data_IF_286486327623
#
_entry.id   IF_286486327623
#
_cell.length_a   1.000
_cell.length_b   1.000
_cell.length_c   1.000
_cell.angle_alpha   90.00
_cell.angle_beta   90.00
_cell.angle_gamma   90.00
#
_symmetry.space_group_name_H-M   'P 1'
#
loop_
_entity.id
_entity.type
_entity.pdbx_description
1 polymer ?
#
# COMPACT_ATOMS: atom_id res chain seq x y z
N UNK A 1 -20.43 -8.24 17.44
CA UNK A 1 -19.00 -7.24 16.91
C UNK A 1 -17.94 -7.64 16.98
N UNK A 2 -17.27 -7.27 16.57
CA UNK A 2 -15.52 -8.02 16.69
C UNK A 2 -14.76 -6.91 17.95
N UNK A 3 -14.16 -7.44 18.49
CA UNK A 3 -12.86 -6.86 19.32
C UNK A 3 -12.69 -5.56 19.07
N UNK A 4 -12.83 -4.29 20.06
CA UNK A 4 -12.72 -3.21 20.16
C UNK A 4 -11.02 -2.95 20.37
N UNK A 5 -10.15 -1.88 20.62
CA UNK A 5 -9.00 -2.06 21.05
C UNK A 5 -8.70 -0.18 21.43
N UNK A 6 -8.05 -0.50 22.35
CA UNK A 6 -7.73 1.27 22.82
C UNK A 6 -6.20 1.75 21.91
N UNK A 7 -6.52 3.19 21.94
CA UNK A 7 -5.19 3.59 21.18
C UNK A 7 -3.83 2.91 22.18
N UNK A 8 -3.28 2.57 21.31
CA UNK A 8 -1.27 1.81 20.94
C UNK A 8 -1.77 0.43 22.00
N UNK A 9 -3.00 -0.19 21.98
CA UNK A 9 -3.41 -1.39 22.62
C UNK A 9 -2.56 -2.56 21.25
N UNK A 10 -2.95 -2.49 20.33
CA UNK A 10 -2.01 -2.81 19.29
C UNK A 10 -1.49 -2.08 18.35
N UNK A 11 -1.03 -2.99 17.20
CA UNK A 11 -0.61 -2.24 16.09
C UNK A 11 -1.18 -3.08 14.55
N UNK A 12 -0.72 -2.78 13.65
CA UNK A 12 -0.49 -2.92 12.29
C UNK A 12 0.40 -2.30 11.78
N UNK A 13 1.12 -3.24 10.87
CA UNK A 13 2.01 -2.98 9.71
C UNK A 13 2.08 -3.35 8.32
N UNK A 14 2.04 -2.50 7.52
CA UNK A 14 1.72 -3.33 6.13
C UNK A 14 3.18 -2.80 5.37
N UNK A 15 4.15 -3.65 4.70
CA UNK A 15 4.83 -3.40 3.73
C UNK A 15 5.16 -3.81 2.18
N UNK A 16 5.19 -2.93 1.58
CA UNK A 16 4.75 -3.22 -0.08
C UNK A 16 6.23 -3.58 -0.37
N UNK A 17 6.48 -4.16 -1.32
CA UNK A 17 7.79 -4.23 -2.09
C UNK A 17 7.50 -5.14 -3.55
N UNK A 18 8.65 -4.24 -4.56
CA UNK A 18 8.38 -4.45 -6.19
C UNK A 18 9.07 -5.91 -5.79
N UNK A 19 8.59 -6.86 -6.90
CA UNK A 19 9.49 -8.48 -7.48
C UNK A 19 10.33 -7.28 -8.90
N UNK A 20 11.70 -7.33 -8.73
CA UNK A 20 12.29 -6.64 -10.00
C UNK A 20 13.66 -8.01 -10.41
N UNK A 21 13.81 -7.91 -11.98
CA UNK A 21 14.79 -8.93 -12.12
C UNK A 21 16.44 -8.40 -11.60
N UNK A 22 16.98 -8.57 -11.91
CA UNK A 22 18.61 -8.14 -11.86
C UNK A 22 18.97 -6.68 -12.33
N UNK A 23 18.46 -6.34 -13.15
CA UNK A 23 18.47 -4.97 -14.23
C UNK A 23 17.43 -3.88 -13.57
N UNK A 24 16.64 -4.51 -12.56
CA UNK A 24 15.65 -3.57 -12.03
C UNK A 24 14.54 -2.96 -12.44
N UNK A 25 14.37 -4.09 -13.54
CA UNK A 25 12.96 -3.84 -14.47
C UNK A 25 11.76 -4.35 -13.33
N UNK A 26 10.88 -4.14 -13.24
CA UNK A 26 9.81 -5.03 -12.99
C UNK A 26 9.60 -6.29 -13.27
N UNK A 27 8.98 -7.22 -12.44
CA UNK A 27 8.77 -8.62 -12.56
C UNK A 27 7.37 -9.25 -12.08
N UNK A 28 6.19 -9.19 -13.12
CA UNK A 28 5.26 -8.96 -12.52
C UNK A 28 4.64 -10.65 -12.34
N UNK A 29 4.85 -11.02 -11.39
CA UNK A 29 5.08 -12.55 -11.07
C UNK A 29 4.95 -13.32 -9.93
N UNK A 30 3.90 -11.96 -9.05
CA UNK A 30 3.69 -12.14 -7.30
C UNK A 30 2.75 -13.43 -7.88
N UNK A 31 2.21 -13.98 -8.65
CA UNK A 31 1.30 -15.04 -8.89
C UNK A 31 2.23 -15.90 -8.63
N UNK A 32 3.34 -16.56 -9.48
CA UNK A 32 4.46 -17.90 -9.33
C UNK A 32 5.03 -17.31 -7.27
N UNK A 33 5.07 -16.56 -7.13
CA UNK A 33 5.80 -16.37 -5.44
C UNK A 33 4.56 -17.23 -5.04
N UNK A 34 3.52 -16.78 -4.97
CA UNK A 34 2.09 -17.35 -4.52
C UNK A 34 1.90 -19.04 -4.55
N UNK A 35 1.95 -19.05 -6.03
CA UNK A 35 2.30 -20.71 -6.33
C UNK A 35 3.63 -21.24 -5.93
N UNK A 36 4.61 -21.16 -5.53
CA UNK A 36 6.09 -21.96 -5.05
C UNK A 36 5.47 -21.40 -3.27
N UNK A 37 4.89 -20.66 -3.16
CA UNK A 37 4.57 -20.41 -1.16
C UNK A 37 3.74 -21.73 -0.99
N UNK A 38 2.30 -21.74 -1.89
CA UNK A 38 1.03 -22.42 -1.34
C UNK A 38 0.92 -23.89 -2.59
N UNK A 39 2.03 -23.92 -3.05
CA UNK A 39 1.60 -24.66 -4.22
C UNK A 39 -0.28 -24.69 -5.06
N UNK A 40 -0.57 -23.47 -4.94
CA UNK A 40 -1.80 -23.32 -5.76
C UNK A 40 -1.88 -21.26 -5.76
N UNK A 41 -2.07 -20.99 -7.09
CA UNK A 41 -2.33 -19.34 -6.88
C UNK A 41 -3.40 -18.76 -5.85
N UNK A 42 -2.84 -17.76 -4.98
CA UNK A 42 -3.19 -17.44 -3.79
C UNK A 42 -3.82 -15.91 -3.49
N UNK A 43 -4.50 -15.21 -3.09
CA UNK A 43 -4.32 -13.71 -3.02
C UNK A 43 -3.46 -13.29 -1.40
N UNK A 44 -3.90 -14.44 -0.50
CA UNK A 44 -2.95 -13.61 0.68
C UNK A 44 -2.09 -15.48 1.32
N UNK A 45 -1.46 -15.08 2.07
CA UNK A 45 -0.40 -16.20 2.09
C UNK A 45 -0.28 -16.19 3.89
N UNK A 46 -0.87 -17.32 4.77
CA UNK A 46 -0.58 -17.58 5.92
C UNK A 46 0.78 -17.75 6.38
N UNK A 47 1.92 -16.41 6.87
CA UNK A 47 3.06 -17.46 7.15
C UNK A 47 3.76 -16.94 8.95
N UNK A 48 2.80 -17.62 9.80
CA UNK A 48 2.65 -17.29 10.73
C UNK A 48 2.26 -15.43 11.96
N UNK A 49 3.34 -14.73 12.40
CA UNK A 49 3.19 -13.60 12.98
C UNK A 49 3.15 -12.43 11.34
N UNK A 50 3.57 -12.87 10.21
CA UNK A 50 3.23 -12.05 9.03
C UNK A 50 2.62 -13.15 8.27
N UNK A 51 1.71 -12.39 7.52
CA UNK A 51 0.84 -12.58 6.71
C UNK A 51 1.46 -12.04 5.19
N UNK A 52 1.48 -12.50 3.79
CA UNK A 52 1.51 -12.02 2.38
C UNK A 52 0.24 -11.31 1.94
N UNK A 53 0.33 -10.75 0.70
CA UNK A 53 -0.67 -9.97 0.18
C UNK A 53 -0.73 -10.00 -1.36
N UNK A 54 -1.52 -10.31 -2.44
CA UNK A 54 -1.51 -9.56 -3.69
C UNK A 54 -1.79 -7.55 -3.61
N UNK A 55 -1.06 -7.32 -4.87
CA UNK A 55 -1.88 -5.78 -4.54
C UNK A 55 -2.48 -5.62 -5.65
N UNK A 56 -2.41 -4.35 -6.03
CA UNK A 56 -3.75 -4.01 -7.46
C UNK A 56 -2.50 -4.43 -8.92
N UNK A 57 -1.19 -4.26 -8.41
CA UNK A 57 -0.13 -4.80 -9.96
C UNK A 57 0.14 -5.97 -9.74
N UNK A 58 0.34 -6.88 -10.54
CA UNK A 58 1.06 -8.32 -10.10
C UNK A 58 2.65 -8.03 -10.18
N UNK A 59 3.32 -6.98 -10.06
CA UNK A 59 4.74 -7.16 -9.43
C UNK A 59 5.10 -6.49 -7.91
N UNK A 60 3.92 -6.41 -7.37
CA UNK A 60 3.74 -5.66 -5.99
C UNK A 60 3.40 -6.72 -5.08
N UNK A 61 3.87 -7.27 -3.61
CA UNK A 61 3.71 -8.29 -3.39
C UNK A 61 3.82 -7.14 -1.70
N UNK A 62 2.70 -7.44 -0.57
CA UNK A 62 2.28 -6.70 0.58
C UNK A 62 2.38 -7.55 1.80
N UNK A 63 3.55 -7.50 2.49
CA UNK A 63 3.77 -8.17 3.61
C UNK A 63 3.26 -7.23 4.74
N UNK A 64 2.33 -8.27 5.56
CA UNK A 64 1.14 -7.65 6.41
C UNK A 64 1.51 -8.46 8.18
N UNK A 65 1.59 -7.34 9.10
CA UNK A 65 1.31 -8.21 10.31
C UNK A 65 0.10 -9.33 10.61
N UNK A 66 -0.12 -10.55 10.77
CA UNK A 66 -1.07 -11.63 10.77
C UNK A 66 -2.13 -10.85 11.74
N UNK A 67 -2.93 -9.99 11.89
CA UNK A 67 -4.10 -9.52 12.74
C UNK A 67 -3.31 -8.23 13.81
N UNK A 68 -3.62 -8.23 14.63
CA UNK A 68 -3.02 -6.66 15.42
C UNK A 68 -2.56 -7.61 16.69
N UNK A 69 -1.24 -7.06 16.48
CA UNK A 69 -0.11 -7.43 17.68
C UNK A 69 -0.12 -6.35 18.74
N UNK A 70 0.14 -6.88 20.13
CA UNK A 70 0.87 -6.17 20.74
C UNK A 70 2.06 -5.87 21.19
N UNK A 71 2.93 -6.56 20.23
CA UNK A 71 4.40 -6.96 20.12
C UNK A 71 5.10 -6.16 18.61
N UNK A 72 5.82 -5.03 19.67
CA UNK A 72 6.51 -4.63 18.32
C UNK A 72 8.07 -4.83 18.49
N UNK A 73 8.77 -5.05 19.67
CA UNK A 73 9.96 -5.35 19.89
C UNK A 73 10.93 -6.32 18.96
N UNK A 74 10.71 -7.25 18.72
CA UNK A 74 10.87 -8.18 17.43
C UNK A 74 10.32 -8.21 15.94
N UNK A 75 9.39 -7.23 15.71
CA UNK A 75 8.06 -7.03 14.56
C UNK A 75 9.44 -7.19 13.35
N UNK A 76 10.05 -6.10 13.06
CA UNK A 76 11.08 -5.82 12.53
C UNK A 76 12.03 -7.06 11.97
N UNK A 77 12.46 -7.80 12.69
CA UNK A 77 13.18 -9.29 13.05
C UNK A 77 12.06 -10.64 12.03
N UNK A 78 11.06 -10.31 12.25
CA UNK A 78 9.51 -11.29 11.97
C UNK A 78 9.78 -10.74 10.54
N UNK A 79 9.26 -9.16 10.30
CA UNK A 79 9.69 -9.08 8.60
C UNK A 79 10.66 -9.53 8.22
N UNK A 80 11.78 -9.30 8.72
CA UNK A 80 13.29 -9.38 7.88
C UNK A 80 13.06 -11.29 7.65
N UNK A 81 13.11 -11.93 8.49
CA UNK A 81 12.65 -13.38 7.72
C UNK A 81 11.78 -13.52 6.88
N UNK A 82 10.95 -12.85 6.74
CA UNK A 82 10.11 -13.26 5.74
C UNK A 82 10.59 -12.70 4.24
N UNK A 83 10.92 -11.25 4.56
CA UNK A 83 11.82 -10.93 2.95
C UNK A 83 12.86 -11.96 2.60
N UNK A 84 13.87 -12.34 3.53
CA UNK A 84 15.07 -13.51 3.05
C UNK A 84 14.53 -14.93 2.47
N UNK A 85 12.94 -14.80 2.96
CA UNK A 85 12.18 -16.51 2.53
C UNK A 85 12.03 -16.04 1.23
N UNK A 86 11.17 -14.92 1.15
CA UNK A 86 10.80 -14.47 -1.00
C UNK A 86 11.72 -14.39 -1.23
N UNK A 87 13.05 -13.96 -0.68
CA UNK A 87 13.91 -13.39 -1.76
C UNK A 87 14.65 -14.82 -2.04
N UNK A 88 14.40 -15.65 -1.38
CA UNK A 88 15.13 -17.28 -1.54
C UNK A 88 14.13 -17.91 -2.81
N UNK A 89 12.83 -17.85 -2.25
CA UNK A 89 11.71 -18.41 -3.23
C UNK A 89 11.71 -17.66 -4.60
N UNK A 90 12.52 -16.47 -5.09
CA UNK A 90 12.52 -15.54 -6.22
C UNK A 90 13.94 -16.07 -7.00
N UNK A 91 15.07 -16.96 -6.15
CA UNK A 91 16.10 -17.15 -6.60
C UNK A 91 16.26 -17.88 -7.50
N UNK A 92 15.48 -18.90 -7.80
CA UNK A 92 15.40 -19.89 -9.02
C UNK A 92 14.69 -18.76 -10.39
N UNK A 93 13.79 -18.12 -10.17
CA UNK A 93 13.19 -17.13 -11.20
C UNK A 93 14.24 -16.18 -11.60
N UNK A 94 15.36 -15.86 -10.82
CA UNK A 94 16.52 -15.03 -11.43
C UNK A 94 15.56 -13.49 -11.07
N UNK A 95 14.69 -13.36 -9.80
CA UNK A 95 14.30 -12.23 -9.72
C UNK A 95 14.08 -11.79 -7.78
N UNK A 96 14.08 -10.57 -7.24
CA UNK A 96 14.15 -10.33 -5.51
C UNK A 96 13.21 -8.83 -5.82
N UNK A 97 13.27 -8.92 -4.57
CA UNK A 97 12.24 -7.98 -3.86
C UNK A 97 13.33 -6.01 -4.15
N UNK A 98 12.56 -5.14 -4.26
CA UNK A 98 13.00 -3.87 -4.70
C UNK A 98 12.57 -3.30 -3.29
N UNK A 99 12.77 -2.71 -2.10
CA UNK A 99 12.56 -1.84 -1.08
C UNK A 99 12.78 -0.38 -1.13
N UNK A 100 12.24 0.27 -1.92
CA UNK A 100 12.01 2.04 -2.30
C UNK A 100 10.60 2.64 -2.41
N UNK A 101 10.40 3.38 -1.73
CA UNK A 101 9.19 3.93 -2.30
C UNK A 101 8.52 3.84 -3.90
N UNK A 102 9.16 3.69 -4.59
CA UNK A 102 9.04 3.79 -6.28
C UNK A 102 10.55 3.12 -6.56
N UNK A 103 10.16 2.07 -7.77
CA UNK A 103 11.21 1.47 -9.32
C UNK A 103 11.60 2.32 -9.35
N UNK A 104 12.76 2.97 -9.46
CA UNK A 104 13.58 3.71 -10.24
C UNK A 104 13.43 4.44 -11.86
N UNK A 105 13.07 2.62 -12.64
CA UNK A 105 13.42 2.42 -13.83
C UNK A 105 12.03 2.09 -14.62
N UNK A 106 10.81 1.55 -14.11
CA UNK A 106 9.67 1.07 -14.41
C UNK A 106 9.60 2.54 -15.29
N UNK A 107 8.80 2.16 -16.26
CA UNK A 107 7.98 2.62 -17.10
C UNK A 107 6.31 2.33 -17.00
N UNK A 108 5.56 3.05 -16.21
CA UNK A 108 4.25 2.20 -16.17
C UNK A 108 3.59 2.35 -16.75
N UNK A 109 3.40 3.08 -18.43
CA UNK A 109 2.76 2.99 -19.45
C UNK A 109 2.94 1.22 -19.71
N UNK A 110 4.18 0.43 -20.06
CA UNK A 110 4.70 -0.33 -20.84
C UNK A 110 4.59 -1.52 -19.51
N UNK A 111 4.77 -1.38 -18.77
CA UNK A 111 5.59 -1.78 -17.23
C UNK A 111 4.00 -2.82 -16.94
N UNK A 112 3.39 -1.82 -16.41
CA UNK A 112 1.70 -2.23 -15.70
C UNK A 112 1.52 -3.53 -16.17
N UNK A 113 1.24 -4.34 -15.27
CA UNK A 113 0.33 -5.68 -15.07
C UNK A 113 -0.48 -5.65 -14.20
N UNK A 114 -2.02 -5.66 -14.47
CA UNK A 114 -2.93 -5.54 -13.45
C UNK A 114 -3.12 -7.25 -12.74
N UNK A 115 -2.81 -7.47 -11.56
CA UNK A 115 -3.43 -8.50 -11.03
C UNK A 115 -4.75 -9.07 -11.28
N UNK A 116 -4.41 -10.66 -11.91
CA UNK A 116 -5.41 -11.50 -12.87
C UNK A 116 -6.48 -12.32 -12.16
N UNK A 117 -6.19 -12.23 -10.77
CA UNK A 117 -6.75 -13.78 -9.90
C UNK A 117 -7.75 -13.15 -9.05
N UNK A 118 -8.04 -13.57 -8.05
CA UNK A 118 -8.92 -13.04 -7.07
C UNK A 118 -8.82 -11.58 -6.60
N UNK A 119 -10.55 -11.07 -6.49
CA UNK A 119 -10.46 -9.74 -6.42
C UNK A 119 -10.15 -8.90 -7.69
N UNK A 120 -9.70 -9.42 -9.24
CA UNK A 120 -9.64 -8.81 -9.99
C UNK A 120 -10.90 -8.01 -10.93
N UNK A 121 -11.44 -8.19 -10.50
CA UNK A 121 -12.83 -7.75 -10.77
C UNK A 121 -13.11 -6.02 -10.55
N UNK A 122 -12.73 -6.33 -9.05
CA UNK A 122 -12.54 -5.02 -8.17
C UNK A 122 -11.28 -4.02 -8.83
N UNK A 123 -10.32 -4.49 -9.39
CA UNK A 123 -9.12 -4.04 -9.84
C UNK A 123 -9.01 -3.73 -11.15
N UNK A 124 -9.92 -4.15 -11.92
CA UNK A 124 -10.53 -3.69 -13.67
C UNK A 124 -11.42 -2.74 -13.48
N UNK A 125 -12.29 -2.72 -12.35
CA UNK A 125 -13.16 -1.04 -12.25
C UNK A 125 -12.14 -0.52 -11.96
N UNK A 126 -11.38 -0.55 -10.95
CA UNK A 126 -10.84 0.73 -10.42
C UNK A 126 -9.96 1.28 -11.40
N UNK A 127 -9.52 0.34 -12.94
CA UNK A 127 -8.42 0.94 -13.74
C UNK A 127 -9.67 1.22 -14.85
N UNK A 128 -10.55 0.89 -15.20
CA UNK A 128 -11.02 1.41 -15.85
C UNK A 128 -11.91 2.91 -15.70
N UNK A 129 -11.99 3.20 -14.39
CA UNK A 129 -11.99 4.49 -14.06
C UNK A 129 -10.89 5.41 -13.99
N UNK A 130 -9.67 4.90 -14.00
CA UNK A 130 -8.63 5.73 -13.28
C UNK A 130 -7.53 5.75 -13.83
N UNK A 131 -7.12 4.53 -15.12
CA UNK A 131 -6.18 4.42 -15.31
C UNK A 131 -5.12 3.89 -14.58
N UNK A 132 -5.26 3.18 -13.96
CA UNK A 132 -4.22 2.51 -13.12
C UNK A 132 -2.70 2.10 -13.95
N UNK A 133 -2.49 2.66 -14.80
CA UNK A 133 -0.93 2.71 -15.80
C UNK A 133 0.09 3.55 -15.49
N UNK A 134 -0.12 5.01 -14.15
CA UNK A 134 0.20 6.09 -13.88
C UNK A 134 1.21 5.58 -12.73
N UNK A 135 2.14 6.29 -12.65
CA UNK A 135 3.33 6.15 -11.39
C UNK A 135 2.54 5.85 -10.10
N UNK A 136 1.66 6.90 -10.11
CA UNK A 136 0.60 6.94 -8.55
C UNK A 136 -0.18 6.33 -8.48
N UNK A 137 0.39 5.05 -9.40
CA UNK A 137 -1.08 3.88 -8.93
C UNK A 137 -0.20 2.18 -9.33
N UNK A 138 0.61 2.19 -10.01
CA UNK A 138 1.49 0.75 -10.47
C UNK A 138 3.07 1.20 -10.33
N UNK A 139 3.39 2.24 -9.80
CA UNK A 139 4.92 2.28 -9.51
C UNK A 139 5.08 2.86 -8.06
N UNK A 140 3.80 2.40 -7.02
CA UNK A 140 4.36 3.26 -5.44
C UNK A 140 4.54 2.22 -4.66
N UNK A 141 5.17 1.95 -3.93
CA UNK A 141 5.28 1.28 -2.73
C UNK A 141 5.10 2.05 -1.96
N UNK A 142 4.69 1.34 -0.39
CA UNK A 142 4.44 1.83 1.07
C UNK A 142 4.68 1.32 2.27
N UNK A 143 4.44 1.73 3.65
CA UNK A 143 4.60 1.85 4.66
C UNK A 143 3.48 1.84 5.46
N UNK A 144 2.35 0.88 5.73
CA UNK A 144 1.54 0.97 6.46
C UNK A 144 1.14 1.21 8.41
N UNK A 145 1.14 2.08 8.95
CA UNK A 145 0.45 1.40 10.41
C UNK A 145 -0.81 2.23 10.65
N UNK A 146 -1.09 0.86 10.83
CA UNK A 146 -2.57 0.71 11.61
C UNK A 146 -2.49 1.34 13.00
N UNK A 147 -3.45 2.13 13.35
CA UNK A 147 -3.35 2.91 14.84
C UNK A 147 -5.00 1.92 15.64
N UNK A 148 -5.60 1.33 16.31
CA UNK A 148 -7.10 1.29 16.61
C UNK A 148 -7.24 2.66 17.72
N UNK A 149 -8.74 2.99 17.68
CA UNK A 149 -9.05 3.50 18.58
C UNK A 149 -10.57 3.25 18.66
N UNK A 150 -11.04 3.49 20.47
CA UNK A 150 -12.12 2.66 20.80
C UNK A 150 -13.46 3.71 20.68
N UNK A 151 -13.44 4.97 20.50
CA UNK A 151 -14.31 5.92 20.65
C UNK A 151 -13.94 7.02 19.46
N UNK A 152 -15.44 8.07 19.95
CA UNK A 152 -14.88 9.49 19.23
C UNK A 152 -13.57 10.15 19.67
N UNK A 153 -14.31 9.91 20.89
CA UNK A 153 -12.70 11.02 22.37
C UNK A 153 -11.15 10.28 21.78
N UNK A 154 -10.98 9.15 21.96
CA UNK A 154 -9.75 8.63 21.07
C UNK A 154 -9.47 9.03 19.46
N UNK A 155 -10.38 8.40 18.57
CA UNK A 155 -9.96 9.37 17.63
C UNK A 155 -9.78 10.44 17.39
N UNK A 156 -10.71 11.92 18.02
CA UNK A 156 -10.44 12.98 17.91
C UNK A 156 -9.07 13.02 17.78
N UNK A 157 -8.39 12.60 19.21
CA UNK A 157 -6.62 13.03 19.44
C UNK A 157 -5.62 12.13 18.68
N UNK A 158 -6.07 10.82 17.99
CA UNK A 158 -5.70 10.56 17.00
C UNK A 158 -4.98 10.94 15.97
N UNK A 159 -6.43 11.07 15.16
CA UNK A 159 -6.44 12.03 13.71
C UNK A 159 -6.01 13.20 13.76
N UNK A 160 -5.66 13.93 15.01
CA UNK A 160 -5.42 15.40 15.22
C UNK A 160 -3.73 15.14 15.35
N UNK A 161 -3.15 14.30 15.93
CA UNK A 161 -2.27 14.01 16.03
C UNK A 161 -1.43 13.58 14.62
N UNK A 162 -1.87 13.07 14.06
CA UNK A 162 -1.75 12.27 12.52
C UNK A 162 -1.40 13.33 11.65
N UNK A 163 -2.71 14.31 11.88
CA UNK A 163 -2.45 15.56 11.18
C UNK A 163 -1.41 16.21 10.81
N UNK A 164 -0.37 16.11 12.40
CA UNK A 164 0.40 17.33 12.30
C UNK A 164 1.87 16.56 12.11
N UNK A 165 1.81 15.00 12.03
CA UNK A 165 3.20 14.66 11.69
C UNK A 165 3.22 14.09 10.43
N UNK A 166 2.06 13.82 10.10
CA UNK A 166 2.26 13.45 8.30
C UNK A 166 2.81 14.11 7.43
N UNK A 167 2.57 15.43 7.29
CA UNK A 167 3.96 16.14 6.32
C UNK A 167 5.12 16.27 7.12
N UNK A 168 5.42 15.84 7.91
CA UNK A 168 6.74 15.46 8.41
C UNK A 168 8.02 14.23 8.01
N UNK A 169 6.47 12.90 7.53
CA UNK A 169 7.35 11.86 7.42
C UNK A 169 7.88 11.61 6.01
N UNK A 170 6.86 12.28 5.15
CA UNK A 170 8.23 12.37 4.12
C UNK A 170 9.37 13.57 3.67
N UNK A 171 9.54 14.20 5.16
CA UNK A 171 10.71 14.39 4.92
C UNK A 171 12.01 14.22 5.61
N UNK A 172 11.51 13.04 6.41
CA UNK A 172 12.60 11.91 7.12
C UNK A 172 12.45 10.65 6.49
N UNK A 173 11.72 10.26 5.50
CA UNK A 173 11.98 8.72 5.13
C UNK A 173 11.56 8.70 3.59
N UNK A 174 11.49 9.70 2.32
CA UNK A 174 11.74 9.92 0.97
C UNK A 174 12.83 9.37 0.78
N UNK A 175 12.24 7.88 -0.39
CA UNK A 175 12.72 7.22 -1.18
C UNK A 175 12.54 7.09 -2.57
N UNK A 176 12.30 8.29 -3.36
CA UNK A 176 11.60 7.60 -4.75
C UNK A 176 12.47 9.14 -5.58
N UNK A 177 13.40 9.48 -5.37
CA UNK A 177 14.00 10.77 -6.42
C UNK A 177 14.31 10.61 -7.74
N UNK A 178 14.16 9.42 -8.60
CA UNK A 178 14.20 8.95 -9.61
C UNK A 178 12.98 7.98 -10.03
N UNK A 179 12.80 8.46 -11.07
CA UNK A 179 11.76 7.56 -12.17
C UNK A 179 12.13 7.40 -13.38
N UNK A 180 11.78 6.61 -14.01
CA UNK A 180 12.20 6.21 -15.37
C UNK A 180 13.28 6.95 -16.00
N UNK A 181 15.15 6.31 -15.24
CA UNK A 181 15.74 6.16 -15.02
C UNK A 181 16.89 8.28 -14.93
N UNK A 182 15.56 8.98 -14.69
CA UNK A 182 15.83 10.74 -14.26
C UNK A 182 15.24 11.38 -13.26
N UNK A 183 16.48 12.01 -12.63
CA UNK A 183 16.45 12.61 -11.01
C UNK A 183 15.24 13.52 -11.45
N UNK A 184 14.28 13.74 -10.59
CA UNK A 184 12.56 14.42 -10.59
C UNK A 184 12.75 15.73 -10.18
N UNK A 185 13.76 16.06 -9.58
CA UNK A 185 13.76 17.26 -8.46
C UNK A 185 13.16 16.99 -7.15
N UNK A 186 12.39 16.09 -6.86
CA UNK A 186 11.91 15.78 -5.62
C UNK A 186 12.09 15.04 -5.00
N UNK A 187 12.79 14.45 -3.52
CA UNK A 187 12.97 13.23 -2.75
C UNK A 187 12.14 12.66 -2.71
N UNK A 188 10.77 12.81 -2.80
CA UNK A 188 9.33 11.93 -2.78
C UNK A 188 8.52 12.35 -3.64
N UNK A 189 8.85 11.50 -4.84
CA UNK A 189 8.09 11.69 -6.32
C UNK A 189 6.82 11.27 -6.12
N UNK A 190 7.00 9.78 -5.50
CA UNK A 190 6.06 9.00 -4.95
C UNK A 190 4.46 9.95 -4.76
N UNK A 191 4.76 10.61 -3.57
CA UNK A 191 3.74 11.68 -2.87
C UNK A 191 3.30 12.83 -4.12
N UNK A 192 3.87 13.08 -5.03
CA UNK A 192 3.57 13.77 -6.10
C UNK A 192 2.79 13.31 -7.22
N UNK A 193 3.04 12.30 -7.63
CA UNK A 193 2.00 11.23 -8.03
C UNK A 193 0.43 11.19 -7.59
N UNK A 194 1.01 10.28 -6.42
CA UNK A 194 -0.28 10.08 -5.22
C UNK A 194 -1.15 10.92 -5.38
N UNK A 195 -0.86 12.31 -4.92
CA UNK A 195 -1.73 13.23 -4.39
C UNK A 195 -2.72 13.42 -5.54
N UNK A 196 -2.34 12.81 -6.76
CA UNK A 196 -3.41 13.27 -8.16
C UNK A 196 -3.25 12.29 -8.81
N UNK A 197 -3.82 10.70 -7.97
CA UNK A 197 -3.10 9.23 -8.95
C UNK A 197 -5.17 9.04 -9.06
N UNK A 198 -6.44 9.82 -7.89
CA UNK A 198 -7.97 9.61 -8.24
C UNK A 198 -8.32 11.03 -8.79
N UNK A 199 -7.98 12.24 -9.38
CA UNK A 199 -7.90 12.92 -9.58
C UNK A 199 -9.39 13.76 -10.33
N UNK A 200 -9.84 12.24 -10.87
CA UNK A 200 -11.16 11.89 -11.63
C UNK A 200 -11.82 11.89 -10.89
N UNK A 201 -12.26 11.44 -9.49
CA UNK A 201 -13.40 11.82 -8.35
C UNK A 201 -11.96 12.27 -7.01
N UNK A 202 -12.21 13.13 -7.17
CA UNK A 202 -11.37 14.36 -6.19
C UNK A 202 -11.83 14.11 -4.70
N UNK A 203 -13.24 13.50 -4.67
CA UNK A 203 -13.76 12.80 -3.14
C UNK A 203 -12.47 12.20 -2.38
N UNK A 204 -12.46 11.13 -2.95
CA UNK A 204 -11.56 9.93 -3.31
C UNK A 204 -10.49 10.13 -2.19
N UNK A 205 -9.22 10.88 -3.21
CA UNK A 205 -7.95 11.60 -2.40
C UNK A 205 -8.07 12.83 -1.01
N UNK A 206 -9.13 13.65 -1.66
CA UNK A 206 -9.02 15.05 -1.48
C UNK A 206 -7.61 15.70 -1.38
N UNK A 207 -7.86 16.11 0.36
CA UNK A 207 -6.58 16.53 0.38
C UNK A 207 -5.30 15.54 1.16
N UNK A 208 -4.24 15.31 1.13
CA UNK A 208 -3.09 14.13 1.31
C UNK A 208 -2.92 14.71 2.87
N UNK A 209 -2.81 15.62 3.45
CA UNK A 209 -3.02 16.19 4.63
C UNK A 209 -4.88 16.08 5.55
N UNK A 210 -4.91 14.73 6.16
CA UNK A 210 -6.45 14.64 5.91
C UNK A 210 -7.35 16.23 6.30
N UNK A 211 -9.14 16.46 6.58
CA UNK A 211 -9.26 17.50 6.77
C UNK A 211 -9.47 17.05 8.46
N UNK A 212 -9.78 17.95 9.08
CA UNK A 212 -10.12 18.11 10.82
C UNK A 212 -11.38 17.54 11.29
N UNK A 213 -11.82 16.33 11.22
CA UNK A 213 -12.57 15.51 11.50
C UNK A 213 -12.83 14.88 12.43
N UNK A 214 -13.69 15.15 13.69
CA UNK A 214 -13.15 14.41 14.86
C UNK A 214 -14.41 13.16 15.63
N UNK A 215 -15.15 13.15 14.50
CA UNK A 215 -16.35 11.96 14.91
C UNK A 215 -16.78 11.28 14.21
N UNK A 216 -17.95 10.25 14.31
CA UNK A 216 -18.24 9.15 13.51
C UNK A 216 -19.15 9.88 12.62
N UNK A 217 -20.23 11.09 13.04
CA UNK A 217 -20.91 11.53 12.51
C UNK A 217 -20.60 12.34 11.37
N UNK A 218 -19.94 13.33 11.74
CA UNK A 218 -19.04 14.21 10.55
C UNK A 218 -18.20 13.84 9.41
N UNK A 219 -17.53 12.50 10.18
CA UNK A 219 -16.77 11.45 8.79
C UNK A 219 -18.04 11.14 8.22
N UNK A 220 -19.33 10.71 8.29
CA UNK A 220 -20.31 9.99 7.42
C UNK A 220 -20.68 11.40 6.71
N UNK A 221 -20.94 12.61 6.93
CA UNK A 221 -21.45 13.66 6.07
C UNK A 221 -20.68 13.98 5.42
N UNK A 222 -19.49 14.64 5.77
CA UNK A 222 -18.31 15.18 5.02
C UNK A 222 -17.15 14.62 4.29
N UNK A 223 -17.08 12.96 4.34
CA UNK A 223 -16.22 11.90 3.71
C UNK A 223 -17.17 10.78 3.03
N UNK A 224 -17.92 10.06 3.91
CA UNK A 224 -18.20 8.52 3.34
C UNK A 224 -19.41 8.74 2.36
N UNK A 225 -20.36 10.00 2.61
CA UNK A 225 -21.85 10.04 2.31
C UNK A 225 -21.19 10.99 0.33
N UNK A 226 -20.48 11.70 0.80
CA UNK A 226 -19.64 12.58 -0.58
C UNK A 226 -18.98 11.58 -1.41
N UNK A 227 -17.97 10.73 -1.12
CA UNK A 227 -17.69 9.94 -1.71
C UNK A 227 -18.46 8.74 -2.39
N UNK A 228 -19.63 7.94 -1.81
CA UNK A 228 -20.59 7.54 -2.22
C UNK A 228 -21.17 8.14 -3.77
N UNK A 229 -22.13 9.23 -3.09
CA UNK A 229 -22.61 9.84 -4.45
C UNK A 229 -21.70 10.29 -5.45
N UNK A 230 -20.32 10.56 -5.41
CA UNK A 230 -19.58 10.34 -6.42
C UNK A 230 -19.14 9.52 -7.14
N UNK A 231 -19.26 8.01 -6.47
CA UNK A 231 -18.86 6.99 -7.47
C UNK A 231 -20.02 6.47 -7.62
N UNK A 232 -21.15 6.94 -7.58
CA UNK A 232 -22.68 6.23 -7.82
C UNK A 232 -22.63 6.10 -9.22
N UNK A 233 -21.89 7.00 -10.34
CA UNK A 233 -21.98 7.31 -11.81
C UNK A 233 -21.15 5.87 -12.41
N UNK A 234 -20.38 5.40 -11.51
CA UNK A 234 -19.30 4.61 -11.79
C UNK A 234 -19.91 2.99 -11.60
N UNK A 235 -20.67 2.63 -10.84
CA UNK A 235 -21.78 1.43 -9.75
C UNK A 235 -22.26 1.31 -10.42
#
# INVERSE_FOLDING_TARGET
MGKKYHLFEVYGIELEYMLVNHDLSVAPIVDKLMMLKEGEITSDVDNGNIAWSNELVAHVIELKTNGPTAQLNDLGQEFHKNILEINRLLQPLGTKLLGTAANPLMNPTTDTVLWKHTYSEVYNLYNAIFNCTGHGWSNVQSTHLNLPFYNDEEFEKLHAAIRLVLPLIPGLCASSPILEGNITGFADTRLEYYKNNQKKIPHLTAKVIPEPIFNKDDYYKSIFNPIKKAIKPYD
#
